data_IF_104585579462
#
_entry.id   IF_104585579462
#
_cell.length_a   1.000
_cell.length_b   1.000
_cell.length_c   1.000
_cell.angle_alpha   90.00
_cell.angle_beta   90.00
_cell.angle_gamma   90.00
#
_symmetry.space_group_name_H-M   'P 1'
#
loop_
_entity.id
_entity.type
_entity.pdbx_description
1 polymer ?
#
# COMPACT_ATOMS: atom_id res chain seq x y z
N UNK A 1 -1.97 19.53 -6.94
CA UNK A 1 -2.26 18.21 -7.74
C UNK A 1 -2.71 17.18 -7.26
N UNK A 2 -3.56 16.18 -8.32
CA UNK A 2 -3.88 14.85 -7.85
C UNK A 2 -3.13 14.84 -6.28
N UNK A 3 -3.73 14.33 -5.64
CA UNK A 3 -3.59 13.34 -4.25
C UNK A 3 -2.60 12.06 -4.30
N UNK A 4 -1.66 11.16 -3.60
CA UNK A 4 -1.31 10.27 -3.69
C UNK A 4 -2.28 9.42 -3.65
N UNK A 5 -1.40 8.25 -4.19
CA UNK A 5 -2.21 6.69 -4.11
C UNK A 5 -1.08 6.17 -3.63
N UNK A 6 -1.27 5.52 -2.26
CA UNK A 6 -0.23 4.43 -1.79
C UNK A 6 -0.96 3.12 -2.17
N UNK A 7 -0.62 2.15 -3.43
CA UNK A 7 -0.94 0.96 -3.48
C UNK A 7 -0.57 -0.34 -2.67
N UNK A 8 -0.01 -0.25 -1.38
CA UNK A 8 0.33 -0.77 -0.76
C UNK A 8 0.52 -0.70 0.99
N UNK A 9 -0.21 -0.92 2.04
CA UNK A 9 -0.02 -0.32 3.24
C UNK A 9 -0.57 -1.21 4.13
N UNK A 10 0.12 -1.45 5.67
CA UNK A 10 -0.12 -2.27 6.71
C UNK A 10 -0.63 -0.66 7.88
N UNK A 11 -1.73 0.06 7.61
CA UNK A 11 -1.30 1.66 8.91
C UNK A 11 -1.69 0.85 9.74
N UNK A 12 -2.37 0.17 9.61
CA UNK A 12 -3.16 -0.37 11.54
C UNK A 12 -1.38 -0.55 11.85
N UNK A 13 -0.72 -1.43 11.71
CA UNK A 13 0.74 -1.37 12.38
C UNK A 13 1.43 -0.28 12.88
N UNK A 14 0.61 1.36 13.11
CA UNK A 14 1.29 2.06 13.31
C UNK A 14 2.22 2.04 15.28
N UNK A 15 0.85 1.43 15.65
CA UNK A 15 1.28 0.86 17.26
C UNK A 15 2.76 -0.04 17.60
N UNK A 16 3.48 -0.87 16.16
CA UNK A 16 4.52 -1.44 16.05
C UNK A 16 5.36 -0.38 15.14
N UNK A 17 5.48 0.60 15.30
CA UNK A 17 6.47 1.39 14.62
C UNK A 17 7.95 1.23 14.87
N UNK A 18 9.07 0.31 14.32
CA UNK A 18 10.13 0.33 14.60
C UNK A 18 10.46 -0.83 15.53
N UNK A 19 9.36 -1.82 15.47
CA UNK A 19 9.52 -2.75 16.15
C UNK A 19 10.17 -4.57 15.32
N UNK A 20 11.47 -4.52 15.85
CA UNK A 20 12.06 -5.41 14.74
C UNK A 20 13.11 -5.23 13.65
N UNK A 21 13.65 -4.02 13.55
CA UNK A 21 14.09 -3.19 12.29
C UNK A 21 15.25 -3.62 11.76
N UNK A 22 15.80 -4.57 12.57
CA UNK A 22 17.51 -5.47 11.95
C UNK A 22 17.18 -6.93 11.64
N UNK A 23 15.66 -7.32 11.35
CA UNK A 23 15.39 -8.39 11.44
C UNK A 23 15.26 -8.98 9.69
N UNK A 24 15.63 -9.91 9.38
CA UNK A 24 15.04 -10.80 7.88
C UNK A 24 13.44 -11.03 8.04
N UNK A 25 12.67 -10.64 6.72
CA UNK A 25 11.26 -10.80 6.29
C UNK A 25 10.75 -11.87 7.48
N UNK A 26 11.12 -12.84 7.13
CA UNK A 26 10.86 -14.45 8.19
C UNK A 26 10.94 -14.80 9.91
N UNK A 27 11.79 -13.86 10.11
CA UNK A 27 12.34 -13.86 11.50
C UNK A 27 11.71 -12.62 11.83
N UNK A 28 11.59 -11.54 11.20
CA UNK A 28 10.63 -10.12 11.67
C UNK A 28 9.09 -10.35 11.94
N UNK A 29 8.87 -11.70 10.98
CA UNK A 29 7.06 -12.01 11.08
C UNK A 29 6.94 -12.86 12.27
N UNK A 30 7.84 -13.97 12.04
CA UNK A 30 7.37 -15.21 13.26
C UNK A 30 8.24 -14.68 14.60
N UNK A 31 9.06 -13.83 14.74
CA UNK A 31 9.66 -13.56 16.22
C UNK A 31 8.93 -12.37 16.73
N UNK A 32 8.67 -11.65 16.02
CA UNK A 32 8.08 -9.81 16.44
C UNK A 32 6.82 -9.69 16.19
N UNK A 33 6.24 -9.68 14.65
CA UNK A 33 5.12 -8.77 14.14
C UNK A 33 3.69 -10.02 14.74
N UNK A 34 4.07 -11.12 13.96
CA UNK A 34 2.46 -11.86 14.19
C UNK A 34 2.39 -12.36 15.87
N UNK A 35 3.60 -12.68 16.50
CA UNK A 35 3.25 -12.30 18.04
C UNK A 35 2.80 -11.31 18.54
N UNK A 36 2.74 -9.60 18.19
CA UNK A 36 2.21 -8.50 18.68
C UNK A 36 0.85 -8.68 17.86
N UNK A 37 0.62 -9.42 16.80
CA UNK A 37 -0.86 -8.65 15.86
C UNK A 37 -1.52 -9.82 16.73
N UNK A 38 -1.06 -11.40 17.09
CA UNK A 38 -1.95 -11.86 17.85
C UNK A 38 -2.61 -11.42 18.73
N UNK A 39 -2.41 -10.17 19.68
CA UNK A 39 -2.61 -9.61 20.86
C UNK A 39 -3.37 -8.48 20.65
N UNK A 40 -3.74 -8.30 19.33
CA UNK A 40 -4.45 -7.13 18.77
C UNK A 40 -5.60 -6.67 18.68
N UNK A 41 -6.36 -5.79 19.43
CA UNK A 41 -7.83 -6.21 19.71
C UNK A 41 -8.63 -4.85 18.54
N UNK A 42 -9.97 -4.86 17.68
CA UNK A 42 -10.42 -4.35 17.14
C UNK A 42 -9.94 -2.59 17.63
N UNK A 43 -9.83 -2.32 18.81
CA UNK A 43 -9.83 -1.21 19.46
C UNK A 43 -7.90 -0.31 19.25
N UNK A 44 -7.14 -1.64 18.98
CA UNK A 44 -5.81 -1.32 18.69
C UNK A 44 -5.61 -1.05 17.29
N UNK A 45 -6.48 -1.71 16.61
CA UNK A 45 -6.56 -1.47 14.58
C UNK A 45 -7.25 -0.08 14.41
N UNK A 46 -8.08 0.01 15.18
CA UNK A 46 -8.67 1.54 14.81
C UNK A 46 -7.72 2.57 15.53
N UNK A 47 -7.16 2.19 16.19
CA UNK A 47 -6.22 3.53 16.98
C UNK A 47 -4.79 3.46 15.83
N UNK A 48 -4.44 2.40 15.68
CA UNK A 48 -3.02 2.35 14.57
C UNK A 48 -3.27 3.27 13.32
N UNK A 49 -5.07 2.28 13.09
CA UNK A 49 -5.28 2.82 11.26
C UNK A 49 -5.72 4.06 11.40
N UNK A 50 -6.34 5.18 13.30
CA UNK A 50 -6.74 6.50 12.66
C UNK A 50 -5.45 7.46 12.36
N UNK A 51 -3.92 6.93 12.99
CA UNK A 51 -2.74 8.09 13.44
C UNK A 51 -2.08 7.88 11.95
N UNK A 52 -2.19 6.17 11.09
CA UNK A 52 -1.71 6.16 10.28
C UNK A 52 -2.59 6.99 9.14
N UNK A 53 -3.79 6.86 9.31
CA UNK A 53 -4.06 7.97 8.11
C UNK A 53 -4.36 9.22 8.34
N UNK A 54 -3.77 9.80 9.79
CA UNK A 54 -3.86 10.98 9.70
C UNK A 54 -1.74 11.51 9.42
N UNK A 55 -0.56 10.44 9.35
CA UNK A 55 0.39 10.57 9.01
C UNK A 55 0.34 10.63 6.94
N UNK A 56 -0.24 9.59 6.55
CA UNK A 56 -0.78 9.74 4.93
C UNK A 56 -1.05 11.37 4.54
N UNK A 57 -2.74 11.50 5.39
CA UNK A 57 -3.00 12.65 5.16
C UNK A 57 -2.23 13.94 4.85
N UNK A 58 -1.32 13.98 5.84
CA UNK A 58 -0.18 14.69 5.85
C UNK A 58 0.81 15.10 5.35
N UNK A 59 1.39 14.06 4.43
CA UNK A 59 2.32 13.31 3.18
C UNK A 59 1.28 13.72 2.06
N UNK A 60 0.04 13.94 2.02
CA UNK A 60 -0.75 14.37 0.76
C UNK A 60 -1.31 12.95 0.25
N UNK A 61 -0.96 11.75 0.81
CA UNK A 61 -1.51 10.38 0.48
C UNK A 61 -3.26 10.70 1.02
N UNK A 62 -4.22 10.59 -0.39
CA UNK A 62 -5.58 10.37 -0.31
C UNK A 62 -6.18 9.47 -0.31
N UNK A 63 -5.11 8.17 -1.00
CA UNK A 63 -5.89 6.87 -0.60
C UNK A 63 -4.46 5.74 -0.67
N UNK A 64 -5.22 5.02 0.19
CA UNK A 64 -4.16 3.48 0.54
C UNK A 64 -4.89 2.54 0.16
N UNK A 65 -4.28 1.81 -0.72
CA UNK A 65 -4.68 -0.13 -0.12
C UNK A 65 -4.03 -0.43 0.58
N UNK A 66 -5.09 -1.13 1.54
CA UNK A 66 -4.97 -1.51 3.14
C UNK A 66 -5.09 -2.80 3.01
N UNK A 67 -4.08 -3.81 3.43
CA UNK A 67 -4.46 -4.98 3.58
C UNK A 67 -4.73 -5.55 5.07
N UNK A 68 -5.43 -5.83 5.41
CA UNK A 68 -5.18 -5.72 7.36
C UNK A 68 -5.97 -6.63 8.07
N UNK A 69 -5.83 -6.96 9.21
CA UNK A 69 -6.73 -7.83 10.26
C UNK A 69 -8.07 -6.48 10.83
N UNK A 70 -9.19 -6.55 11.41
CA UNK A 70 -9.78 -6.20 12.32
C UNK A 70 -10.58 -4.73 10.78
N UNK A 71 -11.17 -6.09 9.59
CA UNK A 71 -11.35 -4.36 9.09
C UNK A 71 -12.65 -3.80 9.13
N UNK A 72 -13.69 -4.03 9.87
CA UNK A 72 -14.36 -2.83 10.32
C UNK A 72 -14.05 -1.63 11.05
N UNK A 73 -12.81 -1.51 11.60
CA UNK A 73 -12.13 -1.21 12.48
C UNK A 73 -11.27 0.26 11.47
N UNK A 74 -10.61 -0.47 10.87
CA UNK A 74 -9.89 0.02 9.52
C UNK A 74 -10.65 1.09 8.98
N UNK A 75 -11.82 0.24 8.14
CA UNK A 75 -13.16 1.20 7.82
C UNK A 75 -13.36 2.35 8.51
N UNK A 76 -13.61 1.82 9.97
CA UNK A 76 -14.00 3.02 10.42
C UNK A 76 -13.59 4.32 10.60
N UNK A 77 -11.81 3.83 11.37
CA UNK A 77 -10.54 5.09 11.45
C UNK A 77 -10.22 5.79 10.25
N UNK A 78 -10.44 5.28 9.12
CA UNK A 78 -10.15 5.63 7.87
C UNK A 78 -11.69 6.99 7.24
N UNK A 79 -13.00 6.56 7.66
CA UNK A 79 -13.73 7.28 7.48
C UNK A 79 -13.94 8.30 8.53
N UNK A 80 -13.38 7.94 9.68
CA UNK A 80 -13.21 8.88 10.59
C UNK A 80 -12.16 10.34 10.15
N UNK A 81 -11.16 9.79 9.87
CA UNK A 81 -9.85 10.80 9.21
C UNK A 81 -10.33 11.63 8.24
N UNK A 82 -11.22 10.50 7.33
CA UNK A 82 -11.35 11.41 5.99
C UNK A 82 -10.54 10.83 4.71
N UNK A 83 -9.97 9.86 4.96
CA UNK A 83 -9.13 9.10 4.11
C UNK A 83 -9.93 8.11 3.12
N UNK A 84 -9.50 8.21 2.04
CA UNK A 84 -10.01 6.66 0.49
C UNK A 84 -9.16 5.51 1.24
N UNK A 85 -9.28 4.45 0.80
CA UNK A 85 -9.46 3.50 1.28
C UNK A 85 -9.60 2.09 0.37
N UNK A 86 -8.57 1.53 -0.13
CA UNK A 86 -9.03 -0.09 -0.68
C UNK A 86 -8.81 -0.81 0.50
N UNK A 87 -9.99 -1.64 0.67
CA UNK A 87 -9.65 -2.52 1.67
C UNK A 87 -9.60 -4.06 1.82
N UNK A 88 -8.36 -5.21 1.89
CA UNK A 88 -8.65 -6.21 1.72
C UNK A 88 -8.24 -6.80 3.01
N UNK A 89 -9.32 -6.81 3.86
CA UNK A 89 -9.28 -7.71 5.19
C UNK A 89 -8.23 -9.06 4.74
N UNK A 90 -7.02 -9.01 5.68
CA UNK A 90 -6.41 -10.19 5.59
C UNK A 90 -6.52 -11.48 6.15
N UNK A 91 -6.49 -12.83 5.66
CA UNK A 91 -6.26 -13.98 5.97
C UNK A 91 -5.33 -14.94 5.73
N UNK A 92 -5.18 -16.30 6.29
CA UNK A 92 -4.00 -17.18 6.58
C UNK A 92 -4.89 -18.14 6.53
N UNK A 93 -3.67 -19.39 6.53
CA UNK A 93 -3.75 -20.87 7.14
C UNK A 93 -3.59 -20.80 8.35
N UNK A 94 -4.00 -20.99 9.61
CA UNK A 94 -3.76 -20.45 10.60
C UNK A 94 -4.87 -21.75 11.26
N UNK A 95 -3.97 -22.90 12.16
CA UNK A 95 -4.47 -23.92 13.20
C UNK A 95 -5.54 -23.66 14.12
N UNK A 96 -6.82 -23.24 13.51
CA UNK A 96 -7.67 -23.15 14.72
C UNK A 96 -8.48 -21.93 13.99
N UNK A 97 -8.28 -21.36 12.91
CA UNK A 97 -9.46 -20.29 12.14
C UNK A 97 -8.87 -20.75 10.90
N UNK A 98 -9.78 -20.76 10.21
CA UNK A 98 -9.39 -21.52 8.71
C UNK A 98 -10.03 -20.18 7.83
N UNK A 99 -9.07 -20.12 6.57
CA UNK A 99 -9.30 -18.84 5.50
C UNK A 99 -10.94 -19.09 5.15
N UNK A 100 -11.57 -19.85 4.73
CA UNK A 100 -13.12 -20.67 4.64
C UNK A 100 -14.09 -19.46 5.24
N UNK A 101 -13.74 -18.93 6.27
CA UNK A 101 -14.50 -18.47 7.70
C UNK A 101 -14.40 -16.75 7.52
N UNK A 102 -13.30 -16.69 6.92
CA UNK A 102 -12.86 -15.17 6.34
C UNK A 102 -12.97 -14.58 5.45
N UNK A 103 -12.82 -15.67 4.32
CA UNK A 103 -13.73 -15.56 2.86
C UNK A 103 -14.79 -15.13 2.88
N UNK A 104 -15.70 -16.35 3.62
CA UNK A 104 -16.52 -16.13 3.97
C UNK A 104 -17.66 -14.41 4.06
N UNK A 105 -16.81 -14.08 5.40
CA UNK A 105 -17.42 -13.17 5.58
C UNK A 105 -17.05 -11.98 5.15
N UNK A 106 -15.59 -11.89 3.87
CA UNK A 106 -15.70 -10.95 3.01
C UNK A 106 -17.01 -11.00 1.81
N UNK A 107 -17.13 -12.34 1.57
CA UNK A 107 -18.42 -12.34 0.90
C UNK A 107 -19.63 -11.68 1.10
N UNK A 108 -19.52 -12.08 2.43
CA UNK A 108 -20.91 -11.40 2.75
C UNK A 108 -21.12 -10.05 3.19
N UNK A 109 -19.97 -9.40 3.51
CA UNK A 109 -19.31 -7.95 3.61
C UNK A 109 -19.74 -7.29 2.23
N UNK A 110 -19.33 -7.52 0.93
CA UNK A 110 -19.08 -7.40 -0.27
C UNK A 110 -20.81 -6.99 -0.93
N UNK A 111 -21.07 -8.26 -0.47
CA UNK A 111 -22.87 -8.73 -0.69
C UNK A 111 -23.49 -7.72 -0.23
N UNK A 112 -23.85 -7.37 1.43
CA UNK A 112 -24.37 -6.76 1.67
C UNK A 112 -24.33 -5.12 1.30
N UNK A 113 -23.09 -4.52 2.13
CA UNK A 113 -22.82 -3.26 1.93
C UNK A 113 -22.47 -2.60 0.12
N UNK A 114 -22.34 -3.54 -0.46
CA UNK A 114 -21.84 -3.31 -2.05
C UNK A 114 -19.93 -3.11 -2.34
N UNK A 115 -19.26 -3.56 -3.07
CA UNK A 115 -18.05 -3.58 -3.36
C UNK A 115 -17.69 -1.92 -3.05
N UNK A 116 -18.10 -0.80 -3.36
CA UNK A 116 -17.99 0.61 -2.87
C UNK A 116 -18.83 1.48 -2.06
N UNK A 117 -18.46 1.88 -1.14
CA UNK A 117 -19.32 2.19 -0.33
C UNK A 117 -18.53 3.78 0.67
N UNK A 118 -19.79 4.20 1.83
CA UNK A 118 -19.05 5.45 2.36
C UNK A 118 -19.04 6.75 1.83
N UNK A 119 -19.14 7.96 2.74
CA UNK A 119 -19.01 9.26 1.85
C UNK A 119 -18.10 9.55 0.55
N UNK A 120 -18.55 9.93 -0.18
CA UNK A 120 -18.21 9.94 -1.11
C UNK A 120 -17.15 8.95 -2.16
N UNK A 121 -17.57 7.69 -1.77
CA UNK A 121 -17.24 6.06 -2.37
C UNK A 121 -15.74 5.95 -1.95
N UNK A 122 -15.54 6.46 -0.71
CA UNK A 122 -14.18 6.50 0.42
C UNK A 122 -13.90 4.80 0.23
N UNK A 123 -14.80 3.79 0.42
CA UNK A 123 -13.82 2.85 0.71
C UNK A 123 -14.67 1.39 -0.34
N UNK A 124 -13.67 1.03 -0.91
CA UNK A 124 -13.33 -0.18 -1.62
C UNK A 124 -13.20 -1.07 -0.51
N UNK A 125 -13.97 -2.66 -0.76
CA UNK A 125 -13.35 -3.62 -0.42
C UNK A 125 -13.00 -4.81 -0.95
N UNK A 126 -12.13 -5.63 -0.98
CA UNK A 126 -10.80 -6.34 -1.47
C UNK A 126 -10.95 -7.22 -1.23
N UNK A 127 -10.38 -8.66 -1.92
CA UNK A 127 -10.12 -10.07 -0.83
C UNK A 127 -8.33 -10.26 -0.50
N UNK A 128 -7.85 -10.10 0.39
CA UNK A 128 -6.27 -10.33 1.83
C UNK A 128 -6.45 -11.42 1.73
N UNK A 129 -6.05 -12.43 0.50
CA UNK A 129 -5.35 -13.40 0.80
C UNK A 129 -3.97 -12.94 1.15
N UNK A 130 -3.12 -13.55 2.28
CA UNK A 130 -2.08 -13.05 2.65
C UNK A 130 -0.85 -12.87 1.90
N UNK A 131 -0.39 -14.33 1.44
CA UNK A 131 0.82 -14.97 0.59
C UNK A 131 0.43 -16.24 -0.19
N UNK A 132 1.02 -16.39 -1.23
CA UNK A 132 1.30 -18.00 -1.54
C UNK A 132 2.10 -18.42 -0.71
N UNK A 133 2.81 -18.52 0.45
CA UNK A 133 3.51 -19.37 1.26
C UNK A 133 2.69 -19.62 2.88
N UNK A 134 1.16 -19.07 2.69
CA UNK A 134 0.34 -18.74 4.05
C UNK A 134 -0.77 -19.51 3.91
N UNK A 135 -1.26 -19.40 2.45
CA UNK A 135 -2.27 -20.25 1.91
C UNK A 135 -2.28 -21.51 1.14
N UNK A 136 -2.98 -22.14 1.05
CA UNK A 136 -2.81 -23.68 -0.21
C UNK A 136 -3.63 -23.30 -1.06
N UNK A 137 -3.02 -23.79 -2.20
CA UNK A 137 -3.55 -23.49 -3.67
C UNK A 137 -5.44 -23.62 -3.85
N UNK A 138 -5.62 -24.64 -3.12
CA UNK A 138 -7.39 -24.33 -2.86
C UNK A 138 -7.88 -23.25 -2.31
N UNK A 139 -7.60 -22.88 -1.55
CA UNK A 139 -7.72 -21.16 -0.84
C UNK A 139 -7.63 -20.24 -1.46
N UNK A 140 -6.66 -19.91 -2.94
CA UNK A 140 -6.01 -18.90 -3.48
C UNK A 140 -7.42 -19.38 -4.57
N UNK A 141 -7.45 -20.73 -5.18
CA UNK A 141 -8.18 -20.78 -5.93
C UNK A 141 -10.22 -20.18 -5.23
N UNK A 142 -10.25 -20.74 -4.40
CA UNK A 142 -11.58 -20.17 -3.93
C UNK A 142 -12.01 -18.69 -4.20
N UNK A 143 -10.52 -18.11 -3.12
CA UNK A 143 -10.79 -16.65 -3.47
C UNK A 143 -10.63 -15.97 -4.77
N UNK A 144 -10.29 -16.76 -5.84
CA UNK A 144 -10.52 -16.35 -7.30
C UNK A 144 -11.32 -16.40 -7.48
N UNK A 145 -12.37 -17.49 -7.81
CA UNK A 145 -13.99 -17.68 -7.76
C UNK A 145 -14.65 -16.51 -7.40
N UNK A 146 -14.28 -15.97 -5.60
CA UNK A 146 -15.01 -15.27 -5.08
C UNK A 146 -15.04 -13.81 -5.68
N UNK A 147 -13.63 -13.51 -6.07
CA UNK A 147 -13.37 -12.20 -6.50
C UNK A 147 -13.46 -11.83 -7.29
N UNK A 148 -13.59 -13.02 -8.42
CA UNK A 148 -14.70 -13.08 -9.95
C UNK A 148 -15.52 -12.81 -9.76
N UNK A 149 -16.68 -13.47 -9.01
CA UNK A 149 -18.22 -13.18 -8.81
C UNK A 149 -18.22 -11.85 -8.57
N UNK A 150 -17.58 -10.97 -7.53
CA UNK A 150 -18.31 -9.45 -7.61
C UNK A 150 -16.94 -8.58 -7.97
N UNK A 151 -16.43 -8.99 -9.27
CA UNK A 151 -15.60 -7.94 -9.78
C UNK A 151 -14.74 -7.06 -8.42
N UNK A 152 -14.50 -8.11 -7.74
CA UNK A 152 -13.52 -6.85 -6.62
C UNK A 152 -12.08 -7.03 -6.67
N UNK A 153 -10.96 -6.69 -6.16
CA UNK A 153 -9.30 -6.56 -6.04
C UNK A 153 -9.43 -8.06 -5.45
N UNK A 154 -7.76 -8.30 -5.71
CA UNK A 154 -7.17 -9.13 -5.25
C UNK A 154 -6.08 -8.37 -4.47
N UNK A 155 -5.45 -8.46 -3.51
CA UNK A 155 -4.56 -7.64 -2.83
C UNK A 155 -3.58 -8.72 -2.06
N UNK A 156 -2.50 -9.07 -2.96
CA UNK A 156 -1.48 -10.28 -2.17
C UNK A 156 0.21 -9.51 -2.32
N UNK A 157 1.12 -10.42 -1.09
CA UNK A 157 2.20 -10.74 -1.28
C UNK A 157 2.67 -11.46 -2.56
N UNK A 158 3.83 -10.90 -3.26
CA UNK A 158 4.33 -12.00 -4.12
C UNK A 158 5.75 -11.73 -4.35
N UNK A 159 6.09 -12.71 -3.95
CA UNK A 159 7.68 -12.94 -4.81
C UNK A 159 8.87 -11.37 -4.10
N UNK A 160 8.41 -11.82 -2.86
CA UNK A 160 9.19 -10.84 -2.12
C UNK A 160 10.47 -10.92 -1.01
N UNK A 161 10.44 -12.25 -1.06
CA UNK A 161 12.12 -12.50 -0.62
C UNK A 161 12.29 -14.23 -0.93
N UNK A 162 13.46 -14.65 -1.53
CA UNK A 162 13.52 -16.01 -2.27
C UNK A 162 13.65 -17.01 -1.02
N UNK A 163 13.74 -16.81 0.20
CA UNK A 163 13.30 -17.98 1.36
C UNK A 163 11.86 -18.09 1.47
N UNK A 164 10.75 -17.14 1.18
CA UNK A 164 9.56 -17.61 1.23
C UNK A 164 8.72 -18.22 0.21
N UNK A 165 9.22 -18.04 -0.53
CA UNK A 165 8.33 -18.65 -2.53
C UNK A 165 9.45 -19.99 -2.58
N UNK A 166 10.23 -20.81 -1.58
CA UNK A 166 11.07 -21.23 -1.96
C UNK A 166 10.57 -22.85 -2.48
N UNK A 167 9.22 -23.01 -1.73
CA UNK A 167 8.03 -24.09 -2.13
C UNK A 167 7.11 -24.27 -3.31
N UNK A 168 7.06 -22.72 -3.80
CA UNK A 168 6.24 -22.15 -4.48
C UNK A 168 6.84 -22.24 -5.67
N UNK A 169 8.33 -21.91 -5.48
CA UNK A 169 8.77 -22.52 -7.18
C UNK A 169 8.92 -23.49 -7.36
N UNK A 170 9.36 -24.37 -6.25
CA UNK A 170 9.84 -25.99 -6.57
C UNK A 170 8.63 -26.21 -7.00
N UNK A 171 7.35 -26.23 -7.16
CA UNK A 171 6.19 -26.61 -7.19
C UNK A 171 5.68 -26.50 -9.01
N UNK A 172 6.01 -25.34 -8.58
CA UNK A 172 5.34 -24.10 -9.67
C UNK A 172 5.85 -23.59 -10.75
N UNK A 173 6.91 -23.21 -10.57
CA UNK A 173 8.14 -22.28 -11.04
C UNK A 173 8.65 -20.94 -10.52
N UNK A 174 7.15 -20.43 -10.39
CA UNK A 174 7.02 -19.03 -9.19
C UNK A 174 6.02 -18.82 -8.91
N UNK A 175 5.84 -17.90 -7.78
CA UNK A 175 4.30 -17.89 -7.46
C UNK A 175 3.63 -16.70 -8.30
N UNK A 176 4.04 -15.81 -9.00
CA UNK A 176 3.03 -15.45 -10.80
C UNK A 176 2.56 -16.60 -11.28
N UNK A 177 3.52 -18.01 -11.61
CA UNK A 177 2.57 -18.95 -12.10
C UNK A 177 1.42 -19.74 -11.10
N UNK A 178 1.73 -19.88 -9.99
CA UNK A 178 0.59 -20.30 -9.18
C UNK A 178 -0.59 -19.44 -9.29
N UNK A 179 -0.34 -18.18 -9.60
CA UNK A 179 -1.75 -17.64 -9.45
C UNK A 179 -2.24 -17.34 -10.47
N UNK A 180 -1.61 -17.82 -11.62
CA UNK A 180 -2.00 -17.99 -12.76
C UNK A 180 -2.73 -19.27 -13.01
N UNK A 181 -2.33 -20.31 -12.62
CA UNK A 181 -2.78 -21.76 -12.55
C UNK A 181 -4.17 -21.92 -11.41
N UNK A 182 -4.00 -21.13 -10.45
CA UNK A 182 -5.61 -21.31 -9.84
C UNK A 182 -6.56 -19.86 -10.24
N UNK A 183 -6.30 -19.14 -11.33
CA UNK A 183 -7.31 -17.87 -12.29
C UNK A 183 -6.84 -16.92 -11.28
N UNK A 184 -6.64 -16.59 -10.12
CA UNK A 184 -5.79 -15.09 -9.73
C UNK A 184 -5.66 -14.42 -10.80
N UNK A 185 -4.99 -14.24 -11.38
CA UNK A 185 -4.39 -13.79 -12.51
C UNK A 185 -5.93 -13.19 -13.77
N UNK A 186 -6.89 -14.42 -13.87
CA UNK A 186 -8.00 -13.91 -14.68
C UNK A 186 -8.90 -12.69 -13.87
N UNK A 187 -8.82 -12.58 -12.44
CA UNK A 187 -9.37 -11.24 -12.44
C UNK A 187 -8.36 -10.07 -11.61
N UNK A 188 -8.99 -8.86 -11.09
CA UNK A 188 -8.13 -7.62 -10.95
C UNK A 188 -7.62 -7.81 -9.91
N UNK A 189 -5.93 -7.97 -9.86
CA UNK A 189 -4.79 -8.33 -9.25
C UNK A 189 -3.82 -7.48 -8.74
N UNK A 190 -3.86 -7.40 -7.41
CA UNK A 190 -2.60 -6.50 -7.35
C UNK A 190 -1.50 -6.83 -6.39
N UNK A 191 0.20 -7.21 -6.56
CA UNK A 191 1.10 -7.45 -6.56
C UNK A 191 1.81 -6.79 -5.65
N UNK A 192 2.00 -6.85 -3.99
CA UNK A 192 2.48 -6.09 -3.49
C UNK A 192 3.96 -6.80 -3.45
N UNK A 193 5.25 -5.84 -3.27
CA UNK A 193 6.18 -5.82 -3.42
C UNK A 193 7.09 -6.81 -5.21
N UNK A 194 6.80 -7.73 -5.56
CA UNK A 194 7.32 -8.67 -6.86
C UNK A 194 8.85 -8.24 -6.97
N UNK A 195 9.60 -8.41 -5.86
CA UNK A 195 11.00 -8.59 -6.28
C UNK A 195 11.56 -9.08 -7.03
N UNK A 196 11.37 -10.71 -7.02
CA UNK A 196 12.41 -11.45 -7.52
C UNK A 196 11.39 -11.98 -8.76
N UNK A 197 11.14 -11.63 -9.61
CA UNK A 197 10.68 -11.68 -10.89
C UNK A 197 11.35 -12.20 -11.70
N UNK A 198 11.27 -13.28 -12.67
CA UNK A 198 12.07 -13.20 -14.13
C UNK A 198 10.88 -12.70 -15.15
N UNK A 199 12.05 -12.26 -16.29
CA UNK A 199 11.07 -12.06 -17.34
C UNK A 199 10.20 -12.75 -17.94
N UNK A 200 9.97 -13.84 -17.99
CA UNK A 200 8.68 -14.99 -17.97
C UNK A 200 7.40 -13.94 -16.91
N UNK A 201 7.99 -14.08 -15.66
CA UNK A 201 7.00 -13.50 -14.68
C UNK A 201 6.28 -12.00 -14.81
N UNK A 202 6.77 -11.32 -15.16
CA UNK A 202 6.89 -9.22 -16.00
C UNK A 202 5.91 -9.71 -16.90
N UNK A 203 6.12 -10.71 -18.00
CA UNK A 203 5.18 -10.64 -19.25
C UNK A 203 3.82 -11.76 -18.46
N UNK A 204 4.04 -12.57 -17.70
CA UNK A 204 2.72 -12.93 -17.59
C UNK A 204 1.57 -11.60 -16.68
N UNK A 205 2.30 -10.62 -15.50
CA UNK A 205 1.57 -9.93 -15.06
C UNK A 205 1.08 -9.04 -16.06
N UNK A 206 1.66 -8.91 -16.82
CA UNK A 206 1.25 -7.51 -17.70
C UNK A 206 0.42 -8.28 -18.48
N UNK A 207 0.44 -9.74 -19.74
CA UNK A 207 -0.87 -10.10 -20.04
C UNK A 207 -1.84 -10.20 -19.42
N UNK A 208 -1.97 -10.28 -18.56
CA UNK A 208 -3.27 -10.47 -17.20
C UNK A 208 -3.76 -9.15 -16.93
N UNK A 209 -2.83 -7.62 -17.48
CA UNK A 209 -3.53 -6.33 -16.40
C UNK A 209 -3.13 -6.92 -15.30
N UNK A 210 -2.10 -7.17 -14.53
CA UNK A 210 -2.28 -7.23 -12.87
C UNK A 210 -1.74 -5.95 -12.16
N UNK A 211 -1.99 -4.95 -11.48
CA UNK A 211 -0.74 -4.45 -10.87
C UNK A 211 0.44 -4.51 -10.27
N UNK A 212 1.39 -3.93 -9.91
CA UNK A 212 2.05 -4.17 -8.52
C UNK A 212 2.32 -2.80 -7.60
N UNK A 213 2.46 -2.98 -6.46
CA UNK A 213 2.81 -1.69 -5.85
C UNK A 213 4.20 -2.41 -5.12
N UNK A 214 5.15 -1.18 -5.42
CA UNK A 214 6.62 -1.47 -6.11
C UNK A 214 7.10 -0.36 -4.28
N UNK A 215 7.41 -1.52 -3.01
CA UNK A 215 7.44 -1.18 -1.76
C UNK A 215 9.24 -1.16 -1.62
N UNK A 216 10.28 0.02 -2.03
CA UNK A 216 11.39 -0.06 -2.14
C UNK A 216 11.88 0.30 -0.70
N UNK A 217 11.65 1.16 0.55
CA UNK A 217 11.94 1.18 1.58
C UNK A 217 11.94 0.06 2.40
N UNK A 218 10.75 -0.55 2.38
CA UNK A 218 10.42 -2.02 3.01
C UNK A 218 11.23 -2.72 2.36
N UNK A 219 11.76 -3.01 1.03
CA UNK A 219 12.33 -4.22 0.60
C UNK A 219 13.64 -4.07 1.03
N UNK A 220 14.33 -2.91 0.90
CA UNK A 220 15.52 -2.15 1.64
C UNK A 220 16.08 -2.88 3.36
N UNK A 221 15.12 -2.43 3.70
CA UNK A 221 15.33 -2.57 5.41
C UNK A 221 15.16 -4.12 5.62
N UNK A 222 14.26 -4.91 5.02
CA UNK A 222 14.41 -6.39 5.54
C UNK A 222 14.78 -7.37 4.74
N UNK A 223 15.90 -6.19 3.77
CA UNK A 223 17.01 -7.09 3.22
C UNK A 223 16.19 -7.92 2.15
N UNK A 224 15.01 -7.94 1.46
CA UNK A 224 14.40 -8.63 0.54
C UNK A 224 14.63 -8.56 -0.76
N UNK A 225 14.89 -7.23 -1.27
CA UNK A 225 15.74 -7.41 -2.35
C UNK A 225 15.72 -5.97 -3.56
N UNK A 226 16.13 -5.75 -4.45
CA UNK A 226 15.37 -4.58 -5.23
C UNK A 226 14.51 -5.12 -6.06
N UNK A 227 13.93 -4.74 -6.08
CA UNK A 227 12.71 -4.70 -7.52
C UNK A 227 12.89 -4.34 -9.08
N UNK A 228 13.19 -5.24 -9.82
CA UNK A 228 13.14 -5.25 -11.26
C UNK A 228 12.21 -3.91 -11.84
N UNK A 229 12.23 -3.03 -11.63
CA UNK A 229 11.17 -1.62 -11.61
C UNK A 229 11.28 -1.74 -13.11
N UNK A 230 12.76 -1.10 -13.77
CA UNK A 230 12.41 -0.82 -15.09
C UNK A 230 11.82 -2.14 -15.76
N UNK A 231 12.45 -3.28 -15.49
CA UNK A 231 11.46 -4.55 -16.43
C UNK A 231 9.87 -4.43 -16.01
N UNK A 232 9.54 -3.96 -15.37
CA UNK A 232 7.88 -4.46 -15.24
C UNK A 232 7.61 -2.75 -15.89
N UNK A 233 8.18 -1.95 -15.80
CA UNK A 233 7.52 -0.49 -16.55
C UNK A 233 7.96 -0.69 -18.21
N UNK A 234 8.90 -1.65 -19.11
CA UNK A 234 9.08 -1.96 -20.10
C UNK A 234 7.99 -3.29 -20.71
N UNK A 235 7.99 -3.93 -19.62
CA UNK A 235 7.13 -4.71 -20.26
C UNK A 235 4.99 -4.27 -19.64
N UNK A 236 5.27 -3.11 -19.38
CA UNK A 236 3.80 -2.51 -19.35
C UNK A 236 3.02 -2.23 -18.20
N UNK A 237 3.84 -3.40 -17.19
CA UNK A 237 2.70 -3.37 -15.85
C UNK A 237 2.59 -2.43 -15.55
N UNK A 238 1.01 -2.28 -14.67
CA UNK A 238 1.02 -1.06 -14.04
C UNK A 238 1.13 -0.68 -12.80
N UNK A 239 2.75 -0.29 -12.37
CA UNK A 239 3.36 0.09 -11.06
C UNK A 239 2.86 1.09 -10.05
N UNK A 240 2.29 1.07 -9.13
CA UNK A 240 2.20 2.07 -8.27
C UNK A 240 3.40 2.12 -7.01
N UNK A 241 3.47 3.11 -6.06
CA UNK A 241 4.75 3.06 -5.15
C UNK A 241 3.81 2.25 -3.69
N UNK A 242 4.26 1.77 -3.10
CA UNK A 242 3.92 1.42 -1.45
C UNK A 242 4.67 1.60 -0.64
N UNK A 243 4.39 1.70 0.87
CA UNK A 243 4.73 2.08 1.77
C UNK A 243 5.45 0.52 2.94
N UNK A 244 4.18 0.18 2.38
CA UNK A 244 4.03 -1.35 3.53
C UNK A 244 3.67 -0.49 4.93
N UNK A 245 4.08 -1.52 5.67
CA UNK A 245 4.10 -1.19 7.04
C UNK A 245 4.60 -0.29 7.94
N UNK A 246 4.48 0.25 8.28
CA UNK A 246 5.04 1.40 9.50
C UNK A 246 6.18 0.61 10.66
N UNK A 247 6.15 -0.69 10.57
CA UNK A 247 7.41 -1.79 11.45
C UNK A 247 8.63 -2.08 10.34
N UNK A 248 8.35 -2.07 8.74
CA UNK A 248 8.81 -2.62 8.06
C UNK A 248 9.51 -1.20 6.95
N UNK A 249 9.61 0.13 7.38
CA UNK A 249 9.40 1.00 6.78
C UNK A 249 10.50 2.57 7.16
N UNK A 250 10.23 2.79 8.16
CA UNK A 250 9.12 2.62 9.16
C UNK A 250 8.17 4.28 8.90
N UNK A 251 7.91 5.41 8.05
CA UNK A 251 7.40 6.10 7.74
C UNK A 251 6.28 5.78 6.81
N UNK A 252 4.99 6.52 6.74
CA UNK A 252 3.95 6.84 5.85
C UNK A 252 4.12 7.50 4.78
N UNK A 253 5.38 7.66 4.09
CA UNK A 253 5.69 9.36 3.35
C UNK A 253 5.42 8.46 1.75
N UNK A 254 4.88 8.84 0.68
CA UNK A 254 5.00 8.33 -0.33
C UNK A 254 6.54 9.34 -0.98
N UNK A 255 6.87 10.09 -1.05
CA UNK A 255 7.43 11.53 -1.32
C UNK A 255 8.86 10.48 -1.05
N UNK A 256 9.38 9.69 0.33
CA UNK A 256 10.23 8.87 0.40
C UNK A 256 10.48 8.03 -0.30
N UNK A 257 9.34 7.03 -0.91
CA UNK A 257 9.19 5.86 -1.67
C UNK A 257 9.42 6.37 -3.21
N UNK A 258 9.18 7.71 -3.50
CA UNK A 258 9.47 8.32 -4.97
C UNK A 258 11.18 7.99 -5.07
N UNK A 259 11.84 8.72 -3.87
CA UNK A 259 13.16 8.61 -4.07
C UNK A 259 13.67 7.72 -3.77
N UNK A 260 13.08 7.11 -2.98
CA UNK A 260 13.87 5.46 -2.86
C UNK A 260 13.95 4.86 -4.34
N UNK A 261 12.97 4.44 -4.67
CA UNK A 261 12.64 4.24 -6.40
C UNK A 261 13.36 4.42 -6.69
N UNK A 262 13.88 6.02 -7.18
CA UNK A 262 14.69 6.44 -7.97
C UNK A 262 16.25 6.14 -7.61
N UNK A 263 16.33 6.40 -6.62
CA UNK A 263 18.03 6.31 -6.21
C UNK A 263 17.94 4.51 -6.54
N UNK A 264 17.18 3.62 -6.28
CA UNK A 264 17.67 2.24 -6.20
C UNK A 264 17.76 1.82 -7.92
N UNK A 265 16.97 2.59 -8.54
CA UNK A 265 16.56 1.92 -10.12
C UNK A 265 17.99 2.48 -10.83
N UNK A 266 18.10 3.93 -10.32
CA UNK A 266 19.60 4.22 -10.91
C UNK A 266 20.57 3.83 -10.44
N UNK A 267 20.88 3.29 -9.28
CA UNK A 267 21.97 2.68 -8.89
C UNK A 267 22.44 1.40 -9.77
N UNK A 268 21.32 0.67 -9.50
CA UNK A 268 21.18 -0.71 -10.12
C UNK A 268 21.91 -1.00 -11.66
N UNK A 269 20.82 0.20 -12.13
CA UNK A 269 20.99 0.25 -13.86
C UNK A 269 22.66 0.95 -14.26
N UNK A 270 22.47 1.85 -13.51
CA UNK A 270 23.80 3.11 -13.79
C UNK A 270 23.41 3.76 -14.61
N UNK A 271 22.08 3.83 -15.20
CA UNK A 271 21.42 5.02 -16.11
C UNK A 271 20.68 5.81 -15.10
N UNK A 272 21.47 7.19 -15.33
CA UNK A 272 20.45 8.19 -14.66
C UNK A 272 19.07 8.67 -14.89
N UNK A 273 18.80 7.93 -16.18
CA UNK A 273 17.31 8.04 -16.51
C UNK A 273 16.52 7.07 -16.82
N UNK A 274 16.98 6.30 -15.61
CA UNK A 274 15.96 4.60 -15.34
C UNK A 274 14.87 5.07 -14.66
N UNK A 275 14.64 6.24 -13.67
CA UNK A 275 13.39 6.59 -13.20
C UNK A 275 13.89 7.80 -12.83
N UNK A 276 12.87 9.34 -13.95
CA UNK A 276 12.86 10.50 -13.87
C UNK A 276 11.67 10.78 -12.74
N UNK A 277 11.73 11.95 -12.34
CA UNK A 277 10.83 12.33 -10.57
C UNK A 277 9.44 12.53 -11.12
N UNK A 278 9.50 12.91 -12.82
CA UNK A 278 7.64 12.80 -13.23
C UNK A 278 7.55 11.44 -13.51
N UNK A 279 8.61 10.34 -13.59
CA UNK A 279 7.89 8.78 -14.08
C UNK A 279 7.57 8.56 -12.34
N UNK A 280 8.49 8.69 -10.76
CA UNK A 280 7.95 8.38 -9.85
C UNK A 280 6.83 9.27 -9.75
N UNK A 281 6.28 10.64 -9.56
CA UNK A 281 5.41 11.08 -9.60
C UNK A 281 3.83 10.58 -9.91
N UNK A 282 4.19 10.13 -10.98
CA UNK A 282 3.07 9.25 -11.59
C UNK A 282 2.79 7.93 -11.39
N UNK A 283 4.10 7.39 -10.84
CA UNK A 283 4.09 6.51 -9.86
C UNK A 283 3.01 6.56 -8.88
N UNK A 284 3.27 7.38 -7.98
CA UNK A 284 2.67 8.20 -6.89
C UNK A 284 1.14 8.60 -6.96
N UNK A 285 0.59 8.64 -8.47
CA UNK A 285 -0.84 9.38 -8.78
C UNK A 285 -1.53 8.30 -9.34
N UNK A 286 -1.30 8.84 -10.55
CA UNK A 286 -2.15 8.11 -11.52
C UNK A 286 -2.17 6.19 -12.10
N UNK A 287 -0.42 6.01 -11.64
CA UNK A 287 -0.05 4.89 -11.91
C UNK A 287 -0.17 4.21 -10.67
N UNK A 288 -0.27 4.41 -9.20
CA UNK A 288 -0.96 3.93 -8.09
C UNK A 288 -2.11 3.73 -8.76
N UNK A 289 -3.47 4.84 -8.82
CA UNK A 289 -4.61 4.29 -9.33
C UNK A 289 -4.61 3.28 -10.15
N UNK A 290 -3.91 2.80 -11.23
CA UNK A 290 -4.13 2.05 -12.37
C UNK A 290 -3.80 0.73 -11.77
N UNK A 291 -2.61 0.66 -10.90
CA UNK A 291 -2.05 -0.28 -10.61
C UNK A 291 -3.36 -1.37 -9.77
N UNK A 292 -4.27 -0.29 -8.74
CA UNK A 292 -4.84 -0.71 -7.81
C UNK A 292 -6.20 -0.77 -9.00
N UNK A 293 -6.10 -0.69 -9.94
CA UNK A 293 -7.44 -1.01 -10.91
C UNK A 293 -8.62 0.33 -10.99
N UNK A 294 -7.84 1.50 -10.56
CA UNK A 294 -8.98 2.60 -10.44
C UNK A 294 -8.50 3.93 -11.51
N UNK A 295 -9.79 4.64 -11.99
CA UNK A 295 -9.41 5.52 -12.88
C UNK A 295 -10.29 6.47 -12.44
N UNK A 296 -10.97 6.62 -11.48
CA UNK A 296 -11.35 8.10 -11.33
C UNK A 296 -10.84 8.34 -10.18
N UNK A 297 -9.44 8.32 -9.78
CA UNK A 297 -8.84 8.96 -8.87
C UNK A 297 -7.39 9.32 -9.31
N UNK A 298 -6.26 9.75 -8.15
CA UNK A 298 -5.12 9.66 -8.91
C UNK A 298 -4.66 10.72 -10.39
N UNK A 299 -5.96 11.59 -10.51
CA UNK A 299 -5.67 12.66 -11.86
C UNK A 299 -6.86 13.68 -11.76
N UNK A 300 -6.52 15.28 -11.94
CA UNK A 300 -7.00 15.90 -12.06
C UNK A 300 -8.16 16.10 -13.31
N UNK A 301 -9.13 15.70 -13.69
CA UNK A 301 -9.99 16.19 -14.72
C UNK A 301 -11.79 16.00 -14.39
N UNK A 302 -12.27 16.44 -15.47
CA UNK A 302 -13.62 15.89 -14.94
C UNK A 302 -14.21 15.07 -15.17
N UNK A 303 -15.18 14.70 -14.05
CA UNK A 303 -15.36 13.11 -13.74
C UNK A 303 -14.62 11.84 -13.13
N UNK A 304 -13.31 12.51 -12.63
CA UNK A 304 -13.02 12.08 -11.38
C UNK A 304 -12.81 12.68 -9.87
N UNK A 305 -13.08 12.03 -9.08
CA UNK A 305 -12.83 12.33 -7.50
C UNK A 305 -12.07 13.62 -7.56
N UNK A 306 -12.38 14.45 -6.43
CA UNK A 306 -11.33 16.40 -6.19
C UNK A 306 -10.87 15.89 -5.14
N UNK A 307 -10.10 14.62 -5.48
CA UNK A 307 -8.78 14.02 -4.31
C UNK A 307 -7.08 14.81 -4.76
N UNK A 308 -7.32 15.71 -3.95
CA UNK A 308 -6.22 16.86 -4.12
C UNK A 308 -5.14 17.72 -3.22
N UNK A 309 -4.28 18.20 -3.56
CA UNK A 309 -3.27 18.47 -2.66
C UNK A 309 -2.74 19.87 -2.84
N UNK A 310 -2.75 20.63 -2.18
CA UNK A 310 -1.80 22.07 -2.20
C UNK A 310 -0.19 21.66 -1.83
N UNK A 311 0.62 22.32 -2.55
CA UNK A 311 1.95 21.80 -2.38
C UNK A 311 2.47 23.88 -2.22
N UNK A 312 3.05 23.88 -0.91
CA UNK A 312 3.36 25.19 -0.56
C UNK A 312 4.51 25.65 -1.14
N UNK A 313 5.00 26.57 -1.70
CA UNK A 313 5.82 26.98 -2.90
C UNK A 313 6.85 27.56 -2.28
N UNK A 314 6.72 28.62 -1.20
CA UNK A 314 7.17 29.32 -0.73
C UNK A 314 8.68 29.10 -0.02
N UNK A 315 9.02 27.87 0.05
CA UNK A 315 10.33 27.56 0.16
C UNK A 315 11.33 27.56 -0.28
N UNK A 316 12.58 27.55 0.34
CA UNK A 316 13.74 27.48 0.02
C UNK A 316 13.81 25.85 -1.31
N UNK A 317 13.12 25.43 -1.46
CA UNK A 317 13.48 24.62 -2.24
C UNK A 317 12.78 24.32 -3.54
N UNK A 318 12.10 25.69 -3.61
CA UNK A 318 11.55 26.41 -4.93
C UNK A 318 12.33 27.82 -5.32
N UNK A 319 13.65 27.51 -4.81
CA UNK A 319 14.40 28.75 -4.69
C UNK A 319 13.68 29.96 -5.83
N UNK A 320 14.01 29.18 -7.24
CA UNK A 320 14.14 29.89 -8.50
C UNK A 320 12.68 30.23 -8.89
N UNK A 321 11.59 29.94 -8.04
CA UNK A 321 9.99 29.99 -8.22
C UNK A 321 9.60 28.89 -9.30
N UNK A 322 8.49 29.41 -9.67
CA UNK A 322 7.78 28.08 -10.56
C UNK A 322 8.00 28.44 -12.19
N UNK A 323 8.53 29.57 -12.12
CA UNK A 323 9.00 29.83 -14.05
C UNK A 323 9.85 29.40 -14.21
N UNK A 324 10.30 27.91 -13.73
CA UNK A 324 11.19 27.16 -14.57
C UNK A 324 10.89 25.56 -15.60
N UNK A 325 11.48 25.01 -16.43
CA UNK A 325 11.33 24.18 -17.35
C UNK A 325 10.57 23.24 -16.58
N UNK A 326 9.60 22.44 -16.66
CA UNK A 326 8.83 21.14 -16.02
C UNK A 326 9.50 19.92 -15.10
N UNK A 327 10.85 19.74 -15.99
CA UNK A 327 11.72 18.80 -15.20
C UNK A 327 12.23 19.15 -13.90
N UNK A 328 12.71 20.79 -14.11
CA UNK A 328 13.43 21.10 -12.72
C UNK A 328 12.52 21.66 -11.81
N UNK A 329 10.80 21.81 -12.15
CA UNK A 329 10.33 22.14 -11.11
C UNK A 329 9.58 20.84 -10.20
N UNK A 330 9.84 19.41 -11.10
CA UNK A 330 9.40 18.09 -10.99
C UNK A 330 10.57 17.49 -10.24
N UNK A 331 11.57 18.46 -10.61
CA UNK A 331 12.98 17.44 -9.51
C UNK A 331 13.05 18.29 -8.32
N UNK A 332 13.08 19.37 -8.14
CA UNK A 332 12.22 20.49 -7.03
C UNK A 332 11.66 19.84 -6.26
N UNK A 333 10.45 19.48 -6.48
CA UNK A 333 8.89 18.74 -6.07
C UNK A 333 9.24 17.39 -5.62
N UNK A 334 10.11 16.03 -5.99
CA UNK A 334 10.47 15.49 -5.53
C UNK A 334 11.74 15.06 -5.01
N UNK A 335 12.43 15.50 -5.21
CA UNK A 335 13.85 15.29 -4.67
C UNK A 335 14.41 16.55 -2.99
N UNK A 336 13.78 17.75 -3.26
CA UNK A 336 13.64 18.82 -2.64
C UNK A 336 12.79 18.71 -1.33
N UNK A 337 11.37 19.16 -1.85
CA UNK A 337 10.75 19.71 -1.32
C UNK A 337 9.87 18.24 -0.49
N UNK A 338 9.45 17.49 -1.21
CA UNK A 338 8.87 16.21 -0.37
C UNK A 338 7.42 16.32 0.61
N UNK A 339 7.16 15.28 1.34
CA UNK A 339 5.88 15.15 2.34
C UNK A 339 6.12 17.10 2.77
N UNK A 340 7.03 17.63 3.15
CA UNK A 340 7.01 18.97 3.99
C UNK A 340 6.57 20.27 3.31
N UNK A 341 6.36 19.95 1.91
CA UNK A 341 5.58 21.14 1.10
C UNK A 341 3.66 20.97 0.95
N UNK A 342 3.26 19.66 1.89
CA UNK A 342 2.08 19.52 1.52
C UNK A 342 1.60 20.62 2.35
N UNK A 343 0.54 21.34 1.91
CA UNK A 343 -0.05 22.31 2.71
C UNK A 343 -1.66 21.95 3.11
N UNK A 344 -2.53 21.79 2.33
CA UNK A 344 -3.60 21.47 2.20
C UNK A 344 -4.07 19.81 1.49
N UNK A 345 -5.13 19.25 2.29
CA UNK A 345 -5.65 17.91 1.40
C UNK A 345 -7.16 17.69 1.58
N UNK A 346 -7.50 17.71 -0.15
CA UNK A 346 -9.23 17.30 -0.09
C UNK A 346 -9.05 15.76 -0.61
N UNK A 347 -10.22 15.19 0.04
CA UNK A 347 -10.80 14.34 -0.32
C UNK A 347 -11.72 14.07 -0.47
N UNK A 348 -12.01 13.70 -2.32
CA UNK A 348 -13.39 13.01 -2.45
C UNK A 348 -14.66 15.56 -2.51
N UNK A 349 -13.54 16.02 -2.92
CA UNK A 349 -13.78 17.11 -2.50
C UNK A 349 -14.06 17.78 -1.23
N UNK A 350 -13.70 16.82 0.25
CA UNK A 350 -14.32 17.98 1.42
C UNK A 350 -12.26 18.27 1.71
N UNK A 351 -12.30 19.12 2.65
CA UNK A 351 -10.67 19.75 2.96
C UNK A 351 -10.77 18.37 4.45
N UNK A 352 -9.68 17.59 4.42
CA UNK A 352 -9.24 17.04 5.56
C UNK A 352 -8.13 17.38 6.18
N UNK A 353 -7.45 17.89 5.54
CA UNK A 353 -5.70 18.84 5.68
C UNK A 353 -6.03 20.40 5.92
N UNK A 354 -5.93 21.37 6.47
CA UNK A 354 -5.25 22.72 6.55
C UNK A 354 -4.12 23.06 7.06
N UNK A 355 -3.24 23.91 6.23
CA UNK A 355 -2.01 24.27 6.80
C UNK A 355 -1.05 23.44 7.40
N UNK A 356 -1.06 22.11 7.18
CA UNK A 356 -0.53 20.99 8.02
C UNK A 356 -1.02 20.08 8.84
N UNK A 357 -2.34 20.68 9.20
CA UNK A 357 -2.98 20.19 10.73
C UNK A 357 -4.05 19.40 10.07
N UNK A 358 -4.57 18.28 10.57
CA UNK A 358 -5.83 17.58 10.37
C UNK A 358 -7.06 18.52 10.95
N UNK A 359 -8.15 18.63 10.07
CA UNK A 359 -9.52 18.82 10.32
C UNK A 359 -10.46 18.15 11.29
N UNK A 360 -10.30 16.42 11.49
CA UNK A 360 -10.93 15.58 11.63
C UNK A 360 -10.91 14.96 13.00
N UNK A 361 -9.01 14.76 13.21
CA UNK A 361 -9.03 14.01 14.17
C UNK A 361 -7.74 14.89 15.12
N UNK A 362 -8.12 14.55 16.64
CA UNK A 362 -7.09 15.39 17.52
C UNK A 362 -6.28 14.50 17.48
N UNK A 363 -5.17 15.05 16.45
CA UNK A 363 -3.81 14.48 16.90
C UNK A 363 -2.78 13.88 17.74
N UNK A 364 -3.09 14.19 18.69
CA UNK A 364 -2.77 14.24 20.13
C UNK A 364 -3.39 13.20 20.80
N UNK A 365 -4.73 13.05 21.23
CA UNK A 365 -5.27 11.59 21.45
C UNK A 365 -5.28 10.89 20.06
N UNK A 366 -5.08 10.86 19.30
CA UNK A 366 -4.99 9.77 17.92
C UNK A 366 -3.62 9.34 18.81
N UNK A 367 -2.27 10.05 19.21
CA UNK A 367 -1.28 9.41 19.58
C UNK A 367 -1.35 8.45 20.59
N UNK A 368 -1.64 9.06 21.82
CA UNK A 368 -2.13 8.55 23.20
C UNK A 368 -2.98 7.36 23.17
N UNK A 369 -3.74 7.10 22.32
CA UNK A 369 -3.83 6.12 21.75
C UNK A 369 -3.23 4.69 21.36
N UNK A 370 -2.79 5.29 20.62
CA UNK A 370 -1.67 4.55 19.34
C UNK A 370 -0.91 4.12 20.57
N UNK A 371 -0.05 4.82 21.59
CA UNK A 371 0.85 4.50 22.57
C UNK A 371 0.41 3.78 24.04
N UNK A 372 -1.04 3.73 23.97
CA UNK A 372 -1.78 2.36 24.92
C UNK A 372 -1.54 1.19 23.96
N UNK A 373 -2.73 0.92 22.66
CA UNK A 373 -2.21 0.40 21.76
C UNK A 373 -0.54 -0.72 21.44
N UNK A 374 0.32 0.05 21.83
CA UNK A 374 1.90 -0.69 21.61
C UNK A 374 2.28 -1.06 22.66
N UNK A 375 1.84 -0.40 24.06
CA UNK A 375 2.14 -1.35 25.40
C UNK A 375 1.24 -2.52 25.40
N UNK A 376 -0.20 -2.50 25.23
CA UNK A 376 -0.55 -3.59 25.02
C UNK A 376 -0.33 -4.82 23.75
N UNK A 377 0.04 -4.61 22.66
CA UNK A 377 0.76 -5.15 21.62
C UNK A 377 1.99 -6.06 22.02
N UNK A 378 3.01 -5.21 22.47
CA UNK A 378 4.08 -5.65 22.72
C UNK A 378 4.68 -5.95 23.94
N UNK A 379 3.73 -5.64 24.76
CA UNK A 379 4.39 -6.44 26.24
C UNK A 379 5.25 -5.11 27.15
N UNK A 380 5.39 -4.22 26.55
CA UNK A 380 6.74 -3.35 27.14
C UNK A 380 5.94 -2.98 28.56
N UNK A 381 6.89 -3.63 29.34
CA UNK A 381 6.10 -2.43 31.16
C UNK A 381 6.68 -0.85 30.85
N UNK A 382 5.59 -0.44 31.90
CA UNK A 382 5.51 1.38 31.35
C UNK A 382 6.53 2.01 32.35
#
# INVERSE_FOLDING_TARGET
>A
MPGLVNAHAHSAMTPLRGAGGDLPLLSWLNDVIWPAEARMRPADAYAGMLLGCVEMLQHGITTSAEMYLHGESVVNAALTAGSRILLAPAYFDLPGAGWQSALTAIDKWIDEDGLRFGPGGRVELCYGPHSAYTLPAEALRATAESAAARGALVHIHVAESPAEDQNQRAAHGSVPQLLAEVGLLDGRLLAAHAVHLSDHDVRLLADHGAGVAHCPGSNAKLASGIAGLTALRAGSVAVGLGTDGPASNDDLDLWEEMRLAMMLARATTGDPFALTAKDALLMATRGGAAAVGRQDIGTLSPGTWADMIHIGVDGPHFAAGLDVPDEQLLANLVWAAGSRAVRDVWVAGEQVVADGEPLRVDRVAAQRAVAAAAVHMLQVEP
#
